data_IF_283701171041
#
_entry.id   IF_283701171041
#
_cell.length_a   1.000
_cell.length_b   1.000
_cell.length_c   1.000
_cell.angle_alpha   90.00
_cell.angle_beta   90.00
_cell.angle_gamma   90.00
#
_symmetry.space_group_name_H-M   'P 1'
#
loop_
_entity.id
_entity.type
_entity.pdbx_description
1 polymer ?
#
# COMPACT_ATOMS: atom_id res chain seq x y z
N UNK A 1 -10.98 -36.68 -22.52
CA UNK A 1 -9.95 -37.98 -23.66
C UNK A 1 -8.42 -37.19 -23.32
N UNK A 2 -7.78 -38.55 -22.19
CA UNK A 2 -6.49 -38.39 -21.95
C UNK A 2 -5.01 -38.24 -23.49
N UNK A 3 -4.37 -36.92 -23.37
CA UNK A 3 -2.94 -37.34 -23.46
C UNK A 3 -2.51 -35.95 -23.16
N UNK A 4 -1.48 -36.16 -22.21
CA UNK A 4 0.14 -35.82 -21.61
C UNK A 4 1.06 -35.38 -22.69
N UNK A 5 0.97 -33.76 -22.32
CA UNK A 5 1.84 -33.61 -22.37
C UNK A 5 2.50 -32.12 -21.30
N UNK A 6 3.10 -32.27 -20.29
CA UNK A 6 2.98 -31.39 -19.05
C UNK A 6 3.82 -30.13 -19.31
N UNK A 7 3.78 -29.11 -19.96
CA UNK A 7 4.46 -27.93 -19.76
C UNK A 7 3.07 -26.70 -19.00
N UNK A 8 2.78 -26.49 -18.20
CA UNK A 8 2.54 -25.57 -17.47
C UNK A 8 3.23 -23.91 -17.20
N UNK A 9 3.33 -23.32 -18.40
CA UNK A 9 3.87 -22.26 -18.59
C UNK A 9 3.12 -20.90 -17.32
N UNK A 10 4.90 -20.70 -16.40
CA UNK A 10 4.01 -20.32 -15.10
C UNK A 10 3.51 -18.69 -15.64
N UNK A 11 2.25 -18.96 -14.91
CA UNK A 11 1.14 -17.49 -14.67
C UNK A 11 1.21 -17.47 -13.33
N UNK A 12 1.23 -16.83 -12.38
CA UNK A 12 1.62 -15.82 -11.40
C UNK A 12 2.55 -15.58 -10.42
N UNK A 13 2.91 -14.86 -10.10
CA UNK A 13 3.52 -14.66 -8.85
C UNK A 13 2.36 -14.72 -7.45
N UNK A 14 1.39 -15.36 -7.76
CA UNK A 14 0.84 -15.79 -6.66
C UNK A 14 0.68 -16.73 -5.70
N UNK A 15 0.27 -16.40 -4.86
CA UNK A 15 0.40 -16.96 -3.76
C UNK A 15 0.63 -18.25 -3.29
N UNK A 16 1.06 -19.15 -4.05
CA UNK A 16 2.05 -20.33 -3.78
C UNK A 16 3.59 -20.10 -3.56
N UNK A 17 4.22 -18.44 -4.10
CA UNK A 17 5.31 -18.46 -4.52
C UNK A 17 5.84 -18.44 -2.89
N UNK A 18 5.16 -17.47 -2.23
CA UNK A 18 5.50 -17.01 -0.34
C UNK A 18 4.83 -18.46 0.41
N UNK A 19 3.81 -19.39 -0.02
CA UNK A 19 3.66 -20.00 1.07
C UNK A 19 3.93 -21.73 0.78
N UNK A 20 3.74 -21.94 -0.57
CA UNK A 20 4.26 -23.27 -1.09
C UNK A 20 5.74 -23.18 -1.37
N UNK A 21 6.32 -22.68 -1.43
CA UNK A 21 7.89 -22.92 -1.72
C UNK A 21 8.40 -22.64 0.09
N UNK A 22 7.83 -21.99 1.04
CA UNK A 22 7.92 -21.99 2.28
C UNK A 22 7.39 -23.44 2.88
N UNK A 23 6.40 -24.38 2.26
CA UNK A 23 5.55 -25.40 2.90
C UNK A 23 6.42 -26.38 2.57
N UNK A 24 6.92 -26.51 1.23
CA UNK A 24 8.12 -27.61 0.78
C UNK A 24 9.33 -27.51 1.16
N UNK A 25 9.93 -26.51 1.41
CA UNK A 25 11.47 -26.08 1.81
C UNK A 25 11.73 -26.50 3.29
N UNK A 26 11.06 -26.23 4.05
CA UNK A 26 10.94 -26.07 5.63
C UNK A 26 9.93 -27.09 6.50
N UNK A 27 8.88 -27.77 5.50
CA UNK A 27 8.09 -28.53 6.49
C UNK A 27 8.91 -30.14 5.68
N UNK A 28 8.64 -30.11 4.62
CA UNK A 28 9.30 -31.69 3.91
C UNK A 28 10.85 -31.97 3.76
N UNK A 29 11.34 -30.57 3.44
CA UNK A 29 13.09 -30.95 3.51
C UNK A 29 14.00 -30.49 4.54
N UNK A 30 13.26 -29.79 5.17
CA UNK A 30 14.02 -29.37 6.84
C UNK A 30 15.06 -28.22 6.26
N UNK A 31 15.30 -27.63 5.31
CA UNK A 31 15.75 -26.51 5.42
C UNK A 31 15.64 -25.77 5.98
N UNK A 32 16.54 -24.81 6.95
CA UNK A 32 16.12 -23.28 7.13
C UNK A 32 15.65 -22.38 6.41
N UNK A 33 14.59 -21.40 6.10
CA UNK A 33 13.89 -20.81 4.98
C UNK A 33 15.63 -19.84 5.05
N UNK A 34 15.58 -19.09 3.60
CA UNK A 34 16.36 -17.76 4.02
C UNK A 34 16.08 -16.57 4.42
N UNK A 35 16.76 -16.11 5.47
CA UNK A 35 16.04 -14.97 6.08
C UNK A 35 15.76 -14.03 5.37
N UNK A 36 14.68 -14.14 4.34
CA UNK A 36 14.01 -12.78 3.50
C UNK A 36 13.38 -11.62 4.80
N UNK A 37 13.76 -10.69 4.92
CA UNK A 37 13.42 -9.38 5.58
C UNK A 37 11.90 -9.31 5.38
N UNK A 38 11.13 -9.52 4.43
CA UNK A 38 9.61 -9.19 4.55
C UNK A 38 9.56 -10.77 5.21
N UNK A 39 9.98 -11.80 5.16
CA UNK A 39 9.10 -12.97 6.15
C UNK A 39 9.36 -12.66 7.58
N UNK A 40 10.24 -11.95 7.23
CA UNK A 40 10.39 -11.62 8.84
C UNK A 40 9.60 -10.48 9.73
N UNK A 41 9.35 -9.66 8.70
CA UNK A 41 8.19 -8.82 9.14
C UNK A 41 6.96 -9.07 9.17
N UNK A 42 6.26 -9.87 8.09
CA UNK A 42 5.16 -10.51 7.87
C UNK A 42 4.46 -11.49 9.77
N UNK A 43 5.73 -12.17 10.21
CA UNK A 43 5.84 -12.89 10.70
C UNK A 43 5.86 -12.18 12.24
N UNK A 44 5.71 -10.45 12.51
CA UNK A 44 6.11 -10.10 13.96
C UNK A 44 4.57 -9.46 13.81
N UNK A 45 3.73 -10.02 14.55
CA UNK A 45 2.41 -10.00 14.64
C UNK A 45 2.28 -8.86 15.60
N UNK A 46 1.45 -7.82 15.51
CA UNK A 46 0.80 -6.65 16.59
C UNK A 46 -0.59 -7.28 17.59
N UNK A 47 -0.91 -7.26 18.32
CA UNK A 47 -2.10 -7.70 18.97
C UNK A 47 -3.09 -6.22 18.63
N UNK A 48 -4.43 -6.43 18.46
CA UNK A 48 -5.24 -5.31 18.71
C UNK A 48 -5.86 -5.03 19.96
N UNK A 49 -6.51 -4.49 20.59
CA UNK A 49 -7.70 -4.49 21.35
C UNK A 49 -9.33 -4.90 20.56
N UNK A 50 -9.93 -6.22 21.57
CA UNK A 50 -10.61 -6.48 20.64
C UNK A 50 -11.64 -5.76 20.74
N UNK A 51 -12.25 -4.46 20.79
CA UNK A 51 -13.10 -3.62 20.41
C UNK A 51 -12.40 -2.70 18.96
N UNK A 52 -11.54 -2.49 19.13
CA UNK A 52 -10.95 -1.88 18.29
C UNK A 52 -11.16 -2.84 16.67
N UNK A 53 -10.95 -4.18 17.26
CA UNK A 53 -10.97 -5.77 16.06
C UNK A 53 -12.27 -5.81 15.15
N UNK A 54 -13.13 -5.33 16.24
CA UNK A 54 -14.99 -5.43 16.15
C UNK A 54 -15.18 -4.49 15.19
N UNK A 55 -14.90 -3.15 15.37
CA UNK A 55 -15.24 -2.04 14.73
C UNK A 55 -14.28 -2.15 13.17
N UNK A 56 -13.65 -2.16 13.19
CA UNK A 56 -12.73 -2.98 11.69
C UNK A 56 -13.79 -3.68 10.81
N UNK A 57 -14.16 -5.14 11.63
CA UNK A 57 -14.74 -5.86 11.27
C UNK A 57 -16.08 -5.40 10.32
N UNK A 58 -17.26 -4.62 11.22
CA UNK A 58 -18.15 -4.24 11.23
C UNK A 58 -18.05 -2.75 9.78
N UNK A 59 -16.96 -2.36 9.78
CA UNK A 59 -16.90 -1.18 9.28
C UNK A 59 -16.36 -1.93 7.44
N UNK A 60 -15.59 -3.18 7.14
CA UNK A 60 -15.06 -3.73 6.52
C UNK A 60 -16.69 -4.78 5.85
N UNK A 61 -17.62 -5.01 7.05
CA UNK A 61 -18.90 -6.07 6.55
C UNK A 61 -19.73 -4.84 5.74
N UNK A 62 -20.27 -4.12 6.36
CA UNK A 62 -21.02 -2.73 6.47
C UNK A 62 -20.65 -1.96 4.67
N UNK A 63 -19.43 -1.56 4.63
CA UNK A 63 -18.98 -0.69 3.76
C UNK A 63 -19.19 0.72 4.48
N UNK A 64 -19.08 0.71 5.00
CA UNK A 64 -19.63 2.16 6.08
C UNK A 64 -18.75 3.36 5.94
N UNK A 65 -17.07 3.09 5.62
CA UNK A 65 -16.53 4.50 5.18
C UNK A 65 -16.78 4.93 4.12
N UNK A 66 -17.44 4.23 2.61
CA UNK A 66 -17.55 4.80 1.83
C UNK A 66 -19.54 5.14 1.39
N UNK A 67 -19.76 5.08 2.70
CA UNK A 67 -21.39 5.98 2.78
C UNK A 67 -20.91 6.83 3.26
N UNK A 68 -21.97 7.98 3.28
CA UNK A 68 -21.30 9.46 4.13
C UNK A 68 -22.32 9.13 5.07
N UNK A 69 -21.83 9.31 6.51
CA UNK A 69 -22.39 9.47 7.62
C UNK A 69 -22.87 8.15 8.65
N UNK A 70 -22.52 6.92 7.35
CA UNK A 70 -22.71 5.66 8.08
C UNK A 70 -22.14 5.14 9.07
N UNK A 71 -20.65 5.73 9.26
CA UNK A 71 -19.92 5.09 10.04
C UNK A 71 -19.66 7.05 11.10
N UNK A 72 -19.99 6.71 12.14
CA UNK A 72 -19.32 7.62 13.60
C UNK A 72 -18.09 7.34 14.38
N UNK A 73 -17.57 8.45 14.42
CA UNK A 73 -16.16 8.65 15.10
C UNK A 73 -16.25 9.17 16.32
N UNK A 74 -16.38 9.21 17.48
CA UNK A 74 -16.38 9.93 18.83
C UNK A 74 -17.91 10.76 18.60
N UNK A 75 -18.76 10.13 18.03
CA UNK A 75 -20.37 10.94 17.56
C UNK A 75 -20.19 11.83 16.57
N UNK A 76 -19.10 11.83 15.64
CA UNK A 76 -19.00 12.56 14.55
C UNK A 76 -19.59 11.96 13.32
N UNK A 77 -20.46 12.40 12.39
CA UNK A 77 -20.51 11.35 10.91
C UNK A 77 -19.38 11.44 10.11
N UNK A 78 -18.73 9.91 9.65
CA UNK A 78 -17.55 10.37 8.80
C UNK A 78 -18.21 10.50 7.37
N UNK A 79 -17.52 11.43 6.51
CA UNK A 79 -17.80 11.66 5.04
C UNK A 79 -16.50 12.10 4.82
N UNK A 80 -16.60 11.16 3.90
CA UNK A 80 -14.67 11.56 3.33
C UNK A 80 -14.80 12.62 2.50
N UNK A 81 -16.06 13.15 1.50
CA UNK A 81 -16.09 14.58 0.85
C UNK A 81 -15.84 16.00 1.61
N UNK A 82 -15.11 15.74 2.82
CA UNK A 82 -14.71 16.79 3.67
C UNK A 82 -13.81 16.35 3.75
N UNK A 83 -12.53 15.50 3.26
CA UNK A 83 -11.32 15.73 2.95
C UNK A 83 -10.98 16.58 2.11
N UNK A 84 -10.50 17.80 2.33
CA UNK A 84 -10.60 18.41 1.05
C UNK A 84 -8.20 18.99 0.54
N UNK A 85 -7.74 18.11 1.82
CA UNK A 85 -6.25 18.44 1.52
C UNK A 85 -6.13 17.57 -0.40
N UNK A 86 -5.19 17.64 -1.07
CA UNK A 86 -4.55 16.84 -2.01
C UNK A 86 -3.97 15.13 -0.94
N UNK A 87 -4.54 14.81 -2.10
CA UNK A 87 -4.10 13.13 -1.59
C UNK A 87 -3.86 12.44 -3.46
N UNK A 88 -2.70 11.72 -2.62
CA UNK A 88 -2.40 10.65 -3.92
C UNK A 88 -2.16 8.97 -3.22
N UNK A 89 -3.14 8.05 -4.11
CA UNK A 89 -3.55 7.02 -4.10
C UNK A 89 -2.98 6.22 -4.64
N UNK A 90 -2.24 4.86 -4.29
CA UNK A 90 -1.30 4.39 -5.11
C UNK A 90 -1.71 3.09 -5.09
N UNK A 91 -2.12 1.85 -5.87
CA UNK A 91 -2.60 0.85 -5.87
C UNK A 91 -1.22 -0.03 -6.91
N UNK A 92 -1.83 -1.48 -6.74
CA UNK A 92 -0.25 -2.73 -7.55
C UNK A 92 -1.07 -2.91 -8.90
N UNK A 93 -0.61 -3.17 -9.60
CA UNK A 93 -1.66 -4.29 -10.76
C UNK A 93 -1.79 -5.79 -10.36
N UNK A 94 -1.34 -5.82 -9.95
CA UNK A 94 -1.00 -7.67 -9.71
C UNK A 94 -1.60 -7.61 -7.77
N UNK A 95 -1.63 -6.54 -7.03
CA UNK A 95 -1.78 -6.87 -5.01
C UNK A 95 -3.76 -7.33 -5.55
N UNK A 96 -3.39 -8.37 -5.17
CA UNK A 96 -4.71 -9.68 -4.21
C UNK A 96 -5.24 -9.05 -2.56
N UNK A 97 -4.36 -8.53 -2.28
CA UNK A 97 -4.95 -8.07 -0.98
C UNK A 97 -6.11 -6.93 -0.82
N UNK A 98 -5.03 -5.69 -2.03
CA UNK A 98 -6.04 -4.21 -2.19
C UNK A 98 -6.00 -4.47 -3.50
N UNK A 99 -6.78 -4.65 -4.13
CA UNK A 99 -7.04 -5.06 -5.52
C UNK A 99 -7.11 -2.94 -6.31
N UNK A 100 -6.17 -3.03 -7.35
CA UNK A 100 -6.44 -1.88 -7.47
C UNK A 100 -7.62 -0.75 -8.10
N UNK A 101 -8.37 -1.27 -8.79
CA UNK A 101 -9.53 -0.79 -8.91
C UNK A 101 -10.59 -0.14 -7.63
N UNK A 102 -10.38 -0.91 -6.82
CA UNK A 102 -10.69 -0.91 -5.27
C UNK A 102 -9.93 0.23 -4.54
N UNK A 103 -9.20 0.60 -4.77
CA UNK A 103 -7.92 1.50 -4.39
C UNK A 103 -8.41 3.11 -5.48
N UNK A 104 -8.54 2.55 -6.35
CA UNK A 104 -9.02 3.74 -7.25
C UNK A 104 -10.24 4.48 -7.42
N UNK A 105 -11.29 3.76 -6.52
CA UNK A 105 -13.06 4.12 -5.87
C UNK A 105 -12.05 5.42 -4.68
N UNK A 106 -11.14 5.43 -4.10
CA UNK A 106 -10.81 6.27 -3.52
C UNK A 106 -11.24 7.73 -3.73
N UNK A 107 -10.13 7.81 -5.66
CA UNK A 107 -10.21 9.31 -6.18
C UNK A 107 -12.05 9.59 -6.59
N UNK A 108 -12.65 9.06 -6.18
CA UNK A 108 -14.26 9.44 -6.34
C UNK A 108 -15.24 9.28 -5.02
N UNK A 109 -14.39 9.36 -3.43
CA UNK A 109 -14.82 9.26 -2.22
C UNK A 109 -14.10 10.77 -1.59
N UNK A 110 -13.09 11.07 -2.33
CA UNK A 110 -12.26 12.66 -1.26
C UNK A 110 -12.66 13.59 -2.14
N UNK A 111 -12.81 14.97 -1.88
CA UNK A 111 -13.09 15.95 -2.12
C UNK A 111 -11.97 16.89 -2.43
N UNK A 112 -10.75 16.85 -2.09
CA UNK A 112 -9.50 17.23 -2.47
C UNK A 112 -9.21 17.04 -4.01
N UNK A 113 -7.54 17.84 -4.24
CA UNK A 113 -7.41 17.26 -5.52
C UNK A 113 -6.88 15.64 -5.55
N UNK A 114 -7.07 14.99 -6.25
CA UNK A 114 -7.27 13.18 -6.59
C UNK A 114 -5.54 13.16 -7.24
N UNK A 115 -4.85 12.61 -7.08
CA UNK A 115 -4.03 11.53 -7.94
C UNK A 115 -3.83 10.46 -7.60
N UNK A 116 -4.07 9.71 -9.04
CA UNK A 116 -4.34 8.01 -8.96
C UNK A 116 -2.85 7.50 -9.51
N UNK A 117 -1.79 7.03 -8.42
CA UNK A 117 -0.36 6.11 -9.18
C UNK A 117 -1.05 4.64 -9.30
N UNK A 118 -0.81 3.67 -10.49
CA UNK A 118 -0.32 2.54 -10.42
C UNK A 118 0.67 2.04 -10.55
N UNK A 119 1.12 1.02 -9.22
CA UNK A 119 2.66 0.79 -9.87
C UNK A 119 2.43 -1.06 -10.36
N UNK A 120 3.37 -0.74 -10.85
CA UNK A 120 3.68 -2.85 -11.34
C UNK A 120 3.69 -3.47 -10.34
N UNK A 121 3.36 -4.67 -10.40
CA UNK A 121 3.78 -5.56 -9.16
C UNK A 121 2.49 -5.83 -7.92
N UNK A 122 3.02 -6.99 -7.18
CA UNK A 122 1.95 -7.13 -6.10
C UNK A 122 2.33 -6.55 -4.91
N UNK A 123 1.26 -6.40 -3.97
CA UNK A 123 1.42 -5.63 -2.55
C UNK A 123 2.43 -5.14 -2.27
N UNK A 124 3.58 -5.84 -2.03
CA UNK A 124 4.85 -5.30 -1.29
C UNK A 124 5.77 -4.66 -2.12
N UNK A 125 5.66 -5.56 -3.17
CA UNK A 125 6.73 -5.30 -4.42
C UNK A 125 5.90 -3.85 -5.08
N UNK A 126 5.11 -3.53 -5.17
CA UNK A 126 4.39 -1.84 -5.48
C UNK A 126 5.06 -1.16 -4.42
N UNK A 127 4.75 -1.10 -3.49
CA UNK A 127 5.03 -0.09 -2.51
C UNK A 127 6.11 0.09 -2.34
N UNK A 128 7.42 -1.11 -1.68
CA UNK A 128 8.28 -1.52 -1.86
C UNK A 128 9.58 -1.32 -3.00
N UNK A 129 9.54 -0.06 -3.79
CA UNK A 129 9.90 0.33 -4.97
C UNK A 129 10.97 1.41 -5.19
N UNK A 130 12.26 1.16 -4.77
CA UNK A 130 13.26 1.82 -4.75
C UNK A 130 13.27 2.26 -5.92
N UNK A 131 14.09 3.64 -6.17
CA UNK A 131 15.05 4.26 -7.40
C UNK A 131 15.94 2.68 -7.77
N UNK A 132 16.34 2.93 -8.96
CA UNK A 132 17.39 1.99 -9.77
C UNK A 132 16.66 0.50 -10.28
N UNK A 133 15.52 0.21 -9.77
CA UNK A 133 15.00 -1.06 -10.39
C UNK A 133 14.18 -0.88 -11.82
N UNK A 134 15.00 -1.90 -12.77
CA UNK A 134 15.16 -1.74 -14.18
C UNK A 134 13.63 -2.00 -14.04
N UNK A 135 13.14 -3.40 -13.65
CA UNK A 135 11.28 -3.78 -13.64
C UNK A 135 10.99 -3.16 -12.60
N UNK A 136 10.98 -2.01 -12.26
CA UNK A 136 9.78 -1.11 -12.12
C UNK A 136 9.10 -0.30 -13.01
N UNK A 137 7.74 -0.15 -12.73
CA UNK A 137 7.31 0.60 -13.85
C UNK A 137 5.84 1.20 -13.05
N UNK A 138 5.47 2.36 -13.44
CA UNK A 138 4.16 2.90 -13.32
C UNK A 138 3.07 3.62 -14.36
N UNK A 139 1.84 3.99 -13.87
CA UNK A 139 1.20 4.61 -14.49
C UNK A 139 0.88 5.99 -13.69
N UNK A 140 0.60 6.97 -14.34
CA UNK A 140 0.06 8.52 -13.63
C UNK A 140 -0.70 9.16 -15.05
N UNK A 141 -0.95 10.43 -14.16
CA UNK A 141 -1.92 11.34 -15.24
C UNK A 141 -2.94 11.08 -16.10
N UNK A 142 -3.51 9.63 -15.82
CA UNK A 142 -4.77 9.55 -16.37
C UNK A 142 -5.57 9.89 -15.71
N UNK A 143 -6.78 10.67 -16.39
CA UNK A 143 -8.16 11.35 -16.00
C UNK A 143 -8.92 10.60 -15.53
N UNK A 144 -8.90 11.38 -14.38
CA UNK A 144 -10.18 10.80 -13.10
C UNK A 144 -11.59 10.62 -13.54
N UNK A 145 -11.88 9.50 -14.06
CA UNK A 145 -13.27 9.12 -14.75
C UNK A 145 -13.94 7.92 -14.25
N UNK A 146 -15.14 7.44 -13.91
CA UNK A 146 -15.85 6.77 -13.43
C UNK A 146 -15.31 5.48 -13.01
N UNK A 147 -14.60 4.81 -14.33
CA UNK A 147 -13.77 3.43 -14.33
C UNK A 147 -11.95 3.48 -14.08
N UNK A 148 -11.84 2.89 -13.35
CA UNK A 148 -10.28 2.60 -13.27
C UNK A 148 -9.42 2.13 -14.38
N UNK A 149 -10.50 1.08 -15.27
CA UNK A 149 -9.72 1.06 -16.99
C UNK A 149 -9.81 1.98 -18.06
N UNK A 150 -10.88 3.02 -17.57
CA UNK A 150 -11.12 3.95 -18.30
C UNK A 150 -9.74 4.93 -18.29
N UNK A 151 -9.36 5.33 -16.58
CA UNK A 151 -8.55 5.99 -16.03
C UNK A 151 -7.03 5.68 -16.81
N UNK A 152 -6.97 3.95 -16.63
CA UNK A 152 -5.82 3.17 -16.99
C UNK A 152 -5.61 3.29 -18.47
N UNK A 153 -6.48 3.38 -19.22
CA UNK A 153 -6.32 3.30 -20.80
C UNK A 153 -5.84 4.64 -20.80
N UNK A 154 -6.24 6.10 -20.90
CA UNK A 154 -5.79 7.63 -20.27
C UNK A 154 -4.25 7.40 -19.77
N UNK A 155 -3.87 7.13 -18.82
CA UNK A 155 -2.80 6.82 -18.17
C UNK A 155 -1.16 6.73 -18.71
N UNK A 156 -0.03 7.63 -18.67
CA UNK A 156 0.86 7.99 -19.61
C UNK A 156 1.58 6.51 -18.35
N UNK A 157 2.57 5.80 -19.32
CA UNK A 157 3.27 4.98 -18.91
C UNK A 157 4.82 5.40 -18.40
N UNK A 158 5.40 5.02 -17.00
CA UNK A 158 6.59 5.48 -16.59
C UNK A 158 7.59 3.96 -16.23
N UNK A 159 8.78 3.59 -17.01
CA UNK A 159 9.72 3.08 -16.49
C UNK A 159 10.36 3.89 -15.34
N UNK A 160 10.79 2.42 -14.47
CA UNK A 160 11.26 3.01 -13.09
C UNK A 160 10.71 3.35 -11.52
N UNK A 161 10.95 3.51 -10.69
CA UNK A 161 9.88 3.63 -9.26
C UNK A 161 9.04 4.83 -9.88
N UNK A 162 7.59 4.72 -8.81
CA UNK A 162 7.07 5.70 -8.67
C UNK A 162 7.44 6.75 -7.46
N UNK A 163 8.59 6.31 -6.45
CA UNK A 163 8.71 6.88 -5.40
C UNK A 163 9.09 8.37 -5.91
N UNK A 164 10.35 8.55 -7.07
CA UNK A 164 10.51 10.13 -7.34
C UNK A 164 9.28 11.06 -8.06
N UNK A 165 8.30 10.43 -8.94
CA UNK A 165 6.87 11.17 -8.96
C UNK A 165 6.53 11.83 -7.97
N UNK A 166 6.48 10.44 -6.66
CA UNK A 166 5.67 11.05 -5.18
C UNK A 166 6.42 12.48 -4.84
N UNK A 167 7.83 11.88 -4.49
CA UNK A 167 8.73 13.01 -4.28
C UNK A 167 8.33 14.35 -4.77
N UNK A 168 8.49 14.36 -6.13
CA UNK A 168 8.05 15.69 -6.53
C UNK A 168 6.72 15.93 -6.49
N UNK A 169 5.64 15.51 -6.42
CA UNK A 169 4.47 15.74 -5.94
C UNK A 169 4.58 16.17 -4.49
N UNK A 170 5.43 15.56 -3.69
CA UNK A 170 5.31 16.59 -2.20
C UNK A 170 6.05 17.47 -2.20
N UNK A 171 7.36 17.88 -3.03
CA UNK A 171 8.03 18.77 -2.89
C UNK A 171 7.37 19.98 -3.39
N UNK A 172 6.17 20.02 -4.30
CA UNK A 172 5.20 21.44 -4.64
C UNK A 172 4.31 21.64 -3.17
N UNK A 173 4.34 20.90 -2.34
CA UNK A 173 3.00 20.72 -1.07
C UNK A 173 4.03 21.09 -0.15
N UNK A 174 5.65 21.26 -0.33
CA UNK A 174 6.12 21.02 1.31
C UNK A 174 6.38 22.47 2.00
N UNK A 175 6.33 23.37 1.14
CA UNK A 175 6.73 24.81 1.22
C UNK A 175 8.12 25.25 0.98
N UNK A 176 8.75 26.01 1.13
CA UNK A 176 9.94 26.90 0.65
C UNK A 176 11.27 26.10 1.48
N UNK A 177 12.12 25.75 0.71
CA UNK A 177 13.17 25.16 1.73
C UNK A 177 13.86 26.15 2.88
N UNK A 178 14.51 25.29 3.89
CA UNK A 178 14.97 26.19 4.92
C UNK A 178 15.98 25.28 5.84
N UNK A 179 16.68 26.06 6.53
CA UNK A 179 18.11 25.03 7.24
C UNK A 179 17.24 23.62 7.84
N UNK A 180 18.09 22.72 8.12
CA UNK A 180 17.79 21.92 9.24
C UNK A 180 18.12 22.21 10.32
N UNK A 181 17.09 21.87 11.35
CA UNK A 181 17.10 22.12 12.62
C UNK A 181 18.56 20.87 12.63
N UNK A 182 19.13 21.93 13.87
CA UNK A 182 20.27 21.36 14.66
C UNK A 182 20.33 19.82 15.18
N UNK A 183 18.96 19.97 16.05
CA UNK A 183 18.63 18.92 17.35
C UNK A 183 17.14 18.57 16.62
N UNK A 184 17.03 16.58 16.62
CA UNK A 184 15.84 16.29 17.06
C UNK A 184 14.81 16.82 18.37
N UNK A 185 13.90 17.06 18.52
CA UNK A 185 13.17 17.37 19.05
C UNK A 185 12.35 18.88 19.43
N UNK A 186 12.33 19.72 20.73
CA UNK A 186 12.18 20.68 21.15
C UNK A 186 11.93 20.89 22.58
N UNK A 187 11.85 21.80 23.48
CA UNK A 187 11.47 21.98 24.71
C UNK A 187 10.37 21.39 24.90
N UNK A 188 9.26 21.61 24.87
CA UNK A 188 8.03 20.76 24.82
C UNK A 188 8.57 19.27 24.44
N UNK A 189 9.00 18.60 23.29
CA UNK A 189 8.89 17.68 23.13
C UNK A 189 10.42 17.08 23.08
N UNK A 190 11.12 16.84 24.20
CA UNK A 190 12.67 16.32 24.05
C UNK A 190 12.53 14.94 24.14
N UNK A 191 13.95 14.93 23.22
CA UNK A 191 14.31 13.39 22.73
C UNK A 191 14.30 12.45 23.90
N UNK A 192 13.55 11.26 23.87
CA UNK A 192 13.38 10.05 24.74
C UNK A 192 14.60 9.03 24.54
N UNK A 193 14.21 8.81 23.50
CA UNK A 193 15.12 7.15 22.78
C UNK A 193 15.78 7.50 21.51
N UNK A 194 16.26 6.58 21.15
CA UNK A 194 17.43 6.70 19.63
C UNK A 194 16.16 5.93 19.07
N UNK A 195 15.83 5.89 17.84
CA UNK A 195 15.25 5.20 16.54
C UNK A 195 15.53 3.75 16.76
N UNK A 196 15.20 2.64 16.90
CA UNK A 196 13.67 2.69 16.37
C UNK A 196 12.86 2.40 17.98
N UNK A 197 13.37 2.74 18.95
CA UNK A 197 12.61 2.92 20.25
C UNK A 197 12.21 2.02 20.90
N UNK A 198 11.21 1.45 21.67
CA UNK A 198 11.53 0.52 22.24
C UNK A 198 9.87 -0.54 21.89
N UNK A 199 8.82 -0.41 21.18
CA UNK A 199 7.37 -0.52 21.22
C UNK A 199 7.59 -1.87 20.09
N UNK A 200 8.42 -1.57 19.35
CA UNK A 200 9.10 -2.08 18.45
C UNK A 200 9.89 -3.49 18.47
N UNK A 201 9.78 -3.62 20.00
CA UNK A 201 10.43 -5.46 20.21
C UNK A 201 9.47 -5.73 21.21
N UNK A 202 8.04 -5.35 21.09
CA UNK A 202 7.12 -5.94 22.35
C UNK A 202 6.28 -6.62 21.33
#
# INVERSE_FOLDING_TARGET
>A
MYSTDGQWRLLSLGYNDLIWNYWINNVLLGNAPPAFDILYWNNDYTRLPAQLHSEFMDVFLNNSLSQNGALRLHGVPVDLRRITCDSYVLGGTTDHITPWKACYRNTQLFGGNRSFVLANAGHMQSILSPPGSKKAEFWTGGTLTETADAWRASAEHHGGSWWPHWHGWLHERSGTLRAAPSSSGNEDYPVLYNAPGRYVYE
#
